data_IF_047096987671
#
_entry.id   IF_047096987671
#
_cell.length_a   1.000
_cell.length_b   1.000
_cell.length_c   1.000
_cell.angle_alpha   90.00
_cell.angle_beta   90.00
_cell.angle_gamma   90.00
#
_symmetry.space_group_name_H-M   'P 1'
#
loop_
_entity.id
_entity.type
_entity.pdbx_description
1 polymer ?
#
# COMPACT_ATOMS: atom_id res chain seq x y z
N UNK A 1 -0.89 6.52 -10.69
CA UNK A 1 -0.29 8.14 -10.27
C UNK A 1 -1.68 8.55 -9.91
N UNK A 2 -2.47 8.53 -10.01
CA UNK A 2 -4.05 9.03 -8.97
C UNK A 2 -3.35 9.46 -7.89
N UNK A 3 -3.46 8.37 -6.45
CA UNK A 3 -3.10 8.31 -4.84
C UNK A 3 -1.83 9.75 -4.57
N UNK A 4 -1.30 9.44 -5.95
CA UNK A 4 0.38 10.77 -5.49
C UNK A 4 -0.22 12.35 -5.45
N UNK A 5 -1.09 12.17 -6.77
CA UNK A 5 -1.58 13.21 -7.66
C UNK A 5 -2.76 14.31 -6.13
N UNK A 6 -3.37 13.01 -5.76
CA UNK A 6 -4.19 13.72 -4.62
C UNK A 6 -3.36 13.77 -3.44
N UNK A 7 -2.47 13.38 -3.05
CA UNK A 7 -1.72 13.62 -1.69
C UNK A 7 -1.00 15.08 -2.26
N UNK A 8 -0.58 15.04 -3.21
CA UNK A 8 0.32 16.87 -3.31
C UNK A 8 -1.05 17.62 -3.51
N UNK A 9 -1.83 17.17 -3.98
CA UNK A 9 -3.11 18.19 -4.06
C UNK A 9 -3.31 19.00 -2.57
N UNK A 10 -3.55 17.95 -1.74
CA UNK A 10 -4.03 18.54 -0.16
C UNK A 10 -3.12 18.20 0.44
N UNK A 11 -2.02 19.03 0.39
CA UNK A 11 -0.73 19.53 1.31
C UNK A 11 0.11 18.26 1.60
N UNK A 12 0.60 17.74 0.78
CA UNK A 12 1.88 16.70 0.77
C UNK A 12 2.80 17.27 0.60
N UNK A 13 4.09 17.63 0.90
CA UNK A 13 5.10 18.41 0.75
C UNK A 13 6.29 17.91 -0.82
N UNK A 14 5.83 16.46 -0.88
CA UNK A 14 6.35 15.39 -1.52
C UNK A 14 5.45 14.62 -1.69
N UNK A 15 5.19 13.89 -2.77
CA UNK A 15 4.59 12.34 -3.24
C UNK A 15 5.27 11.44 -4.05
N UNK A 16 5.52 10.16 -4.13
CA UNK A 16 5.78 9.13 -4.92
C UNK A 16 5.20 7.74 -5.00
N UNK A 17 5.31 7.52 -6.26
CA UNK A 17 4.97 6.01 -6.45
C UNK A 17 5.90 4.79 -6.94
N UNK A 18 6.32 4.21 -5.98
CA UNK A 18 7.24 3.09 -5.65
C UNK A 18 6.39 1.91 -6.38
N UNK A 19 7.28 1.05 -7.10
CA UNK A 19 7.08 -0.49 -6.69
C UNK A 19 7.35 -1.44 -5.73
N UNK A 20 8.22 -0.85 -5.28
CA UNK A 20 8.96 -1.70 -4.19
C UNK A 20 9.86 -0.93 -3.16
N UNK A 21 10.09 -1.66 -2.16
CA UNK A 21 10.42 -0.56 -0.52
C UNK A 21 12.09 -0.27 -1.09
N UNK A 22 12.70 -1.12 -2.16
CA UNK A 22 13.97 -1.16 -2.38
C UNK A 22 14.30 0.73 -3.31
N UNK A 23 13.07 0.78 -3.78
CA UNK A 23 13.36 2.21 -4.73
C UNK A 23 13.09 3.50 -3.71
N UNK A 24 13.18 3.40 -2.49
CA UNK A 24 13.42 4.48 -1.58
C UNK A 24 14.77 4.89 -2.14
N UNK A 25 14.70 6.51 -1.83
CA UNK A 25 15.74 7.21 -1.92
C UNK A 25 16.19 8.18 -0.45
N UNK A 26 17.32 7.98 0.11
CA UNK A 26 17.40 8.72 0.87
C UNK A 26 17.28 10.00 0.91
N UNK A 27 17.25 10.94 -0.02
CA UNK A 27 17.07 12.07 0.13
C UNK A 27 15.90 12.73 0.20
N UNK A 28 14.57 11.54 0.52
CA UNK A 28 13.17 11.58 0.29
C UNK A 28 12.98 12.14 2.24
N UNK A 29 14.00 11.73 2.81
CA UNK A 29 14.17 11.59 4.40
C UNK A 29 14.71 12.92 5.22
N UNK A 30 14.98 13.79 4.55
CA UNK A 30 15.36 14.92 4.75
C UNK A 30 14.48 15.99 5.31
N UNK A 31 14.76 15.90 7.05
CA UNK A 31 13.68 17.05 7.25
C UNK A 31 12.76 16.11 7.57
N UNK A 32 12.34 14.91 6.95
CA UNK A 32 11.22 14.92 7.17
C UNK A 32 10.43 13.97 8.74
N UNK A 33 9.74 14.35 9.21
CA UNK A 33 9.30 13.77 10.45
C UNK A 33 7.91 12.75 10.49
N UNK A 34 7.08 13.13 9.41
CA UNK A 34 6.36 12.01 9.32
C UNK A 34 5.83 11.32 7.43
N UNK A 35 5.58 10.30 7.50
CA UNK A 35 5.52 9.94 6.15
C UNK A 35 3.94 9.62 6.41
N UNK A 36 2.94 9.45 4.89
CA UNK A 36 2.02 8.74 4.80
C UNK A 36 2.12 7.62 3.53
N UNK A 37 1.83 6.65 4.24
CA UNK A 37 1.81 5.34 3.60
C UNK A 37 0.44 4.93 3.03
N UNK A 38 -0.07 4.64 1.83
CA UNK A 38 -0.93 4.29 0.95
C UNK A 38 -0.95 3.44 0.09
N UNK A 39 -1.74 2.66 -0.62
CA UNK A 39 -1.24 1.49 -1.56
C UNK A 39 -2.38 1.35 -2.51
N UNK A 40 -2.34 0.85 -3.90
CA UNK A 40 -3.21 0.53 -4.51
C UNK A 40 -4.45 -0.29 -4.65
N UNK A 41 -5.31 -0.47 -4.63
CA UNK A 41 -6.26 -1.67 -4.12
C UNK A 41 -6.00 -2.95 -4.92
N UNK A 42 -4.77 -2.78 -6.16
CA UNK A 42 -4.21 -4.03 -6.37
C UNK A 42 -3.02 -4.75 -5.84
N UNK A 43 -2.23 -3.84 -4.98
CA UNK A 43 -0.76 -4.08 -4.49
C UNK A 43 -1.53 -5.26 -3.15
N UNK A 44 -0.01 -6.09 -3.81
CA UNK A 44 -0.27 -7.85 -2.29
C UNK A 44 0.14 -6.37 -0.81
N UNK A 45 -0.20 -7.48 -0.42
CA UNK A 45 -0.14 -6.70 1.42
C UNK A 45 1.17 -6.63 1.73
N UNK A 46 1.77 -7.56 0.99
CA UNK A 46 3.43 -8.33 1.96
C UNK A 46 4.80 -6.66 1.26
N UNK A 47 3.83 -6.34 0.13
CA UNK A 47 5.10 -5.21 -0.64
C UNK A 47 4.70 -3.94 0.89
N UNK A 48 3.22 -3.85 1.08
CA UNK A 48 3.21 -2.49 2.02
C UNK A 48 4.23 -3.01 3.50
N UNK A 49 4.01 -4.24 3.94
CA UNK A 49 5.20 -4.69 4.99
C UNK A 49 6.20 -4.75 4.93
N UNK A 50 7.00 -5.32 3.70
CA UNK A 50 8.20 -4.47 3.49
C UNK A 50 8.76 -3.62 3.31
N UNK A 51 7.78 -2.33 2.79
CA UNK A 51 8.19 -0.99 2.77
C UNK A 51 7.90 -0.65 4.47
N UNK A 52 7.02 -0.86 5.44
CA UNK A 52 7.08 -0.35 6.72
C UNK A 52 8.29 -0.78 7.50
N UNK A 53 8.65 -1.96 7.57
CA UNK A 53 10.10 -2.72 7.64
C UNK A 53 11.23 -1.85 7.26
N UNK A 54 11.33 -1.11 6.25
CA UNK A 54 12.56 -0.63 5.40
C UNK A 54 12.35 1.01 6.29
N UNK A 55 11.37 1.55 6.14
CA UNK A 55 10.83 2.75 7.02
C UNK A 55 11.13 2.49 8.30
N UNK A 56 11.29 1.36 9.23
CA UNK A 56 11.40 1.16 10.20
C UNK A 56 12.79 1.26 10.61
N UNK A 57 13.64 0.75 9.84
CA UNK A 57 15.19 0.89 10.04
C UNK A 57 15.58 1.91 9.53
N UNK A 58 14.77 2.97 8.86
CA UNK A 58 15.27 4.44 9.04
C UNK A 58 14.28 5.21 10.36
N UNK A 59 14.22 4.83 10.94
CA UNK A 59 14.16 5.50 12.28
C UNK A 59 12.37 6.20 12.48
N UNK A 60 11.43 5.11 11.31
CA UNK A 60 9.87 5.24 11.22
C UNK A 60 9.31 4.46 11.51
N UNK A 61 9.65 3.89 12.87
CA UNK A 61 9.45 2.49 13.34
C UNK A 61 7.69 2.62 13.86
N UNK A 62 7.44 3.93 14.71
CA UNK A 62 6.13 4.41 14.99
C UNK A 62 4.98 4.50 14.15
N UNK A 63 4.02 3.11 13.98
CA UNK A 63 2.85 3.38 12.56
C UNK A 63 1.79 2.81 13.41
N UNK A 64 1.07 4.37 12.99
CA UNK A 64 -0.15 4.07 13.27
C UNK A 64 -1.19 4.02 11.96
N UNK A 65 -2.39 3.32 12.30
CA UNK A 65 -3.49 3.17 11.17
C UNK A 65 -4.35 4.13 11.02
N UNK A 66 -4.27 4.82 9.99
CA UNK A 66 -5.83 5.23 9.87
C UNK A 66 -6.93 4.70 9.25
N UNK A 67 -7.79 4.70 10.01
CA UNK A 67 -9.26 3.80 8.63
C UNK A 67 -10.18 4.93 8.77
N UNK A 68 -10.47 5.59 7.30
CA UNK A 68 -11.31 6.86 7.92
C UNK A 68 -12.50 5.72 6.81
N UNK A 69 -12.68 4.97 6.46
CA UNK A 69 -14.29 3.84 6.12
C UNK A 69 -14.03 2.57 6.04
N UNK A 70 -14.67 1.52 7.09
CA UNK A 70 -14.79 0.07 6.80
C UNK A 70 -15.11 -0.47 5.27
N UNK A 71 -14.49 -0.97 4.58
CA UNK A 71 -15.37 -1.96 3.26
C UNK A 71 -15.48 -3.50 3.35
N UNK A 72 -16.84 -3.50 3.04
CA UNK A 72 -17.39 -4.86 3.23
C UNK A 72 -17.62 -5.40 1.73
N UNK A 73 -17.25 -4.93 0.82
CA UNK A 73 -17.97 -5.35 -0.78
C UNK A 73 -17.25 -6.75 -1.06
N UNK A 74 -18.10 -7.77 -1.19
CA UNK A 74 -17.18 -8.85 -1.27
C UNK A 74 -17.83 -9.62 -2.61
N UNK A 75 -17.08 -9.78 -4.13
CA UNK A 75 -17.54 -10.37 -5.29
C UNK A 75 -17.60 -11.81 -5.20
N UNK A 76 -18.90 -12.55 -5.42
CA UNK A 76 -18.70 -13.75 -5.19
C UNK A 76 -18.56 -14.56 -6.57
N UNK A 77 -17.47 -15.29 -6.29
CA UNK A 77 -17.20 -16.31 -7.52
C UNK A 77 -18.38 -17.07 -7.99
N UNK A 78 -18.72 -16.46 -9.51
CA UNK A 78 -19.61 -17.11 -10.19
C UNK A 78 -19.71 -18.90 -10.03
N UNK A 79 -20.69 -19.23 -10.26
CA UNK A 79 -21.41 -20.81 -10.26
C UNK A 79 -20.47 -21.47 -10.66
N UNK A 80 -20.15 -21.28 -12.05
CA UNK A 80 -19.32 -22.15 -13.27
C UNK A 80 -17.79 -21.84 -12.76
N UNK A 81 -17.42 -21.05 -12.46
CA UNK A 81 -15.73 -21.57 -11.98
C UNK A 81 -15.58 -21.90 -10.71
N UNK A 82 -16.66 -21.84 -10.01
CA UNK A 82 -16.61 -22.81 -8.45
C UNK A 82 -16.40 -24.38 -9.04
N UNK A 83 -16.86 -25.00 -10.31
CA UNK A 83 -17.13 -25.90 -10.65
C UNK A 83 -15.38 -26.36 -10.78
N UNK A 84 -14.98 -25.79 -11.77
CA UNK A 84 -13.47 -25.78 -11.88
C UNK A 84 -12.63 -25.60 -11.41
N UNK A 85 -12.38 -25.03 -10.36
CA UNK A 85 -11.64 -24.79 -9.47
C UNK A 85 -11.58 -26.17 -8.34
N UNK A 86 -13.08 -27.18 -7.95
CA UNK A 86 -12.90 -28.17 -7.88
C UNK A 86 -12.32 -29.25 -8.10
N UNK A 87 -12.44 -29.50 -9.67
CA UNK A 87 -12.37 -30.39 -10.50
C UNK A 87 -10.70 -30.07 -10.70
N UNK A 88 -10.02 -29.23 -10.38
CA UNK A 88 -8.60 -28.60 -10.72
C UNK A 88 -7.38 -28.92 -9.10
N UNK A 89 -8.12 -29.13 -8.21
CA UNK A 89 -7.61 -29.33 -6.88
C UNK A 89 -7.46 -30.72 -6.29
N UNK A 90 -7.95 -31.81 -7.58
CA UNK A 90 -7.58 -33.06 -7.09
C UNK A 90 -6.92 -33.87 -8.17
#
# INVERSE_FOLDING_TARGET
MRLVEVALEYGAKAGYLIDYASQLEDKWFEGVETIGVSSGASVPEILVTDLLTELAERGYSDVETVTAMEEHLLFAIPPELRKDLRAAGK
#
